data_IF_440613093056
#
_entry.id   IF_440613093056
#
_cell.length_a   1.000
_cell.length_b   1.000
_cell.length_c   1.000
_cell.angle_alpha   90.00
_cell.angle_beta   90.00
_cell.angle_gamma   90.00
#
_symmetry.space_group_name_H-M   'P 1'
#
loop_
_entity.id
_entity.type
_entity.pdbx_description
1 polymer ?
#
# COMPACT_ATOMS: atom_id res chain seq x y z
N UNK A 1 -82.70 -14.87 -70.08
CA UNK A 1 -83.09 -16.33 -69.77
C UNK A 1 -83.51 -15.42 -68.54
N UNK A 2 -84.81 -15.38 -68.36
CA UNK A 2 -86.00 -15.02 -67.21
C UNK A 2 -85.34 -16.33 -66.17
N UNK A 3 -85.33 -16.40 -64.67
CA UNK A 3 -85.58 -16.67 -63.44
C UNK A 3 -87.08 -17.73 -63.32
N UNK A 4 -86.58 -19.01 -63.22
CA UNK A 4 -88.03 -19.12 -62.99
C UNK A 4 -88.93 -19.10 -61.65
N UNK A 5 -89.97 -18.69 -61.26
CA UNK A 5 -90.04 -18.22 -59.91
C UNK A 5 -90.08 -19.65 -58.82
N UNK A 6 -89.60 -19.80 -57.87
CA UNK A 6 -89.32 -20.36 -56.72
C UNK A 6 -90.88 -20.87 -56.54
N UNK A 7 -91.30 -22.13 -56.37
CA UNK A 7 -92.44 -22.74 -55.72
C UNK A 7 -92.53 -22.09 -54.44
N UNK A 8 -93.90 -21.83 -53.73
CA UNK A 8 -94.14 -21.35 -52.36
C UNK A 8 -93.58 -22.82 -51.38
N UNK A 9 -93.45 -24.17 -51.72
CA UNK A 9 -92.66 -24.94 -50.80
C UNK A 9 -91.03 -24.30 -50.86
N UNK A 10 -90.10 -24.30 -52.04
CA UNK A 10 -89.00 -24.08 -52.44
C UNK A 10 -88.47 -22.82 -51.25
N UNK A 11 -89.31 -21.86 -51.22
CA UNK A 11 -89.14 -20.83 -50.35
C UNK A 11 -89.46 -20.83 -49.03
N UNK A 12 -90.46 -21.75 -48.57
CA UNK A 12 -90.83 -22.77 -46.92
C UNK A 12 -89.12 -23.25 -46.50
N UNK A 13 -88.67 -23.93 -47.52
CA UNK A 13 -87.26 -24.82 -47.39
C UNK A 13 -86.29 -23.95 -47.19
N UNK A 14 -86.07 -22.98 -48.08
CA UNK A 14 -85.19 -21.83 -47.88
C UNK A 14 -85.28 -21.37 -46.40
N UNK A 15 -86.60 -20.62 -45.97
CA UNK A 15 -86.77 -19.95 -44.72
C UNK A 15 -86.04 -20.72 -43.40
N UNK A 16 -86.34 -21.78 -43.61
CA UNK A 16 -86.28 -23.18 -42.25
C UNK A 16 -84.47 -23.17 -42.77
N UNK A 17 -84.39 -23.37 -43.62
CA UNK A 17 -82.41 -23.36 -43.82
C UNK A 17 -82.19 -21.66 -42.95
N UNK A 18 -82.58 -20.58 -43.03
CA UNK A 18 -82.00 -19.50 -42.79
C UNK A 18 -82.31 -19.02 -41.57
N UNK A 19 -83.32 -20.10 -40.77
CA UNK A 19 -83.68 -20.00 -39.45
C UNK A 19 -82.66 -20.82 -38.52
N UNK A 20 -82.54 -21.89 -39.10
CA UNK A 20 -81.33 -23.66 -38.49
C UNK A 20 -80.10 -22.39 -38.51
N UNK A 21 -79.51 -21.46 -39.71
CA UNK A 21 -78.40 -21.13 -39.68
C UNK A 21 -78.13 -19.42 -38.38
N UNK A 22 -79.41 -19.54 -38.60
CA UNK A 22 -79.63 -18.24 -37.40
C UNK A 22 -79.47 -18.19 -35.95
N UNK A 23 -80.12 -19.80 -35.96
CA UNK A 23 -80.07 -20.19 -34.85
C UNK A 23 -78.40 -21.01 -34.31
N UNK A 24 -77.82 -21.23 -35.29
CA UNK A 24 -76.02 -21.20 -35.19
C UNK A 24 -75.42 -20.31 -35.03
N UNK A 25 -75.81 -19.61 -35.66
CA UNK A 25 -74.94 -18.18 -35.27
C UNK A 25 -74.95 -17.71 -33.87
N UNK A 26 -76.87 -17.81 -33.08
CA UNK A 26 -77.39 -16.97 -32.07
C UNK A 26 -76.45 -17.99 -30.97
N UNK A 27 -76.32 -19.70 -31.40
CA UNK A 27 -75.50 -20.12 -30.09
C UNK A 27 -73.59 -19.97 -30.05
N UNK A 28 -73.08 -19.97 -31.40
CA UNK A 28 -71.42 -19.11 -31.73
C UNK A 28 -71.91 -18.14 -31.09
N UNK A 29 -72.24 -16.81 -30.83
CA UNK A 29 -72.03 -15.87 -30.63
C UNK A 29 -72.72 -16.04 -28.99
N UNK A 30 -73.44 -16.80 -28.39
CA UNK A 30 -73.39 -16.79 -26.93
C UNK A 30 -72.35 -17.89 -26.09
N UNK A 31 -71.84 -18.67 -27.07
CA UNK A 31 -70.81 -19.72 -26.59
C UNK A 31 -69.74 -18.77 -26.62
N UNK A 32 -69.27 -17.70 -27.80
CA UNK A 32 -67.86 -16.79 -27.66
C UNK A 32 -68.31 -15.57 -26.62
N UNK A 33 -69.64 -15.10 -26.28
CA UNK A 33 -69.94 -14.33 -24.80
C UNK A 33 -69.56 -14.81 -23.76
N UNK A 34 -69.93 -16.23 -23.00
CA UNK A 34 -69.66 -16.52 -22.01
C UNK A 34 -68.09 -16.97 -22.01
N UNK A 35 -67.48 -17.62 -22.97
CA UNK A 35 -65.82 -17.47 -22.90
C UNK A 35 -65.26 -16.34 -22.78
N UNK A 36 -65.87 -15.24 -23.10
CA UNK A 36 -65.18 -13.86 -23.08
C UNK A 36 -65.04 -12.95 -21.80
N UNK A 37 -66.42 -13.28 -21.18
CA UNK A 37 -66.80 -12.71 -19.85
C UNK A 37 -66.22 -13.97 -18.93
N UNK A 38 -66.07 -15.39 -19.29
CA UNK A 38 -65.35 -16.23 -18.26
C UNK A 38 -63.34 -15.60 -18.39
N UNK A 39 -62.79 -15.10 -19.43
CA UNK A 39 -61.63 -15.06 -19.33
C UNK A 39 -61.43 -13.25 -19.11
N UNK A 40 -62.62 -12.48 -19.58
CA UNK A 40 -62.31 -11.16 -18.90
C UNK A 40 -62.47 -11.29 -16.63
N UNK A 41 -63.16 -12.24 -16.11
CA UNK A 41 -63.59 -12.34 -14.86
C UNK A 41 -61.74 -12.74 -13.95
N UNK A 42 -61.35 -13.82 -15.32
CA UNK A 42 -60.37 -14.57 -14.74
C UNK A 42 -59.20 -13.25 -14.81
N UNK A 43 -58.56 -12.86 -15.96
CA UNK A 43 -57.77 -11.96 -16.13
C UNK A 43 -57.92 -10.89 -15.51
N UNK A 44 -59.10 -9.95 -14.82
CA UNK A 44 -59.55 -8.79 -13.40
C UNK A 44 -58.95 -9.74 -12.18
N UNK A 45 -59.21 -10.94 -11.65
CA UNK A 45 -58.58 -11.28 -10.77
C UNK A 45 -56.96 -11.75 -10.56
N UNK A 46 -56.30 -12.08 -11.72
CA UNK A 46 -55.06 -12.24 -11.86
C UNK A 46 -54.28 -10.80 -12.06
N UNK A 47 -55.16 -9.60 -12.49
CA UNK A 47 -54.40 -8.02 -12.46
C UNK A 47 -54.60 -7.69 -11.52
N UNK A 48 -55.75 -8.41 -10.20
CA UNK A 48 -56.01 -7.36 -8.68
C UNK A 48 -54.70 -8.22 -7.90
N UNK A 49 -54.55 -9.05 -8.06
CA UNK A 49 -53.38 -10.41 -7.62
C UNK A 49 -52.50 -9.64 -7.48
N UNK A 50 -51.90 -9.24 -9.09
CA UNK A 50 -50.09 -8.45 -9.53
C UNK A 50 -50.46 -7.21 -8.83
N UNK A 51 -51.53 -6.74 -9.07
CA UNK A 51 -51.43 -5.40 -7.88
C UNK A 51 -50.79 -5.41 -6.78
N UNK A 52 -51.73 -5.76 -5.84
CA UNK A 52 -51.51 -6.29 -4.79
C UNK A 52 -49.75 -7.02 -4.19
N UNK A 53 -49.23 -8.16 -5.56
CA UNK A 53 -47.82 -8.62 -5.04
C UNK A 53 -46.98 -7.29 -5.71
N UNK A 54 -47.47 -6.31 -6.46
CA UNK A 54 -46.62 -5.37 -6.62
C UNK A 54 -46.49 -4.41 -5.45
N UNK A 55 -47.56 -3.87 -4.83
CA UNK A 55 -47.61 -3.27 -3.88
C UNK A 55 -46.97 -3.79 -2.88
N UNK A 56 -46.91 -4.77 -2.29
CA UNK A 56 -46.53 -5.40 -1.08
C UNK A 56 -44.62 -5.33 -1.64
N UNK A 57 -44.25 -5.81 -3.09
CA UNK A 57 -42.92 -5.68 -3.28
C UNK A 57 -42.21 -4.71 -3.54
N UNK A 58 -43.01 -3.11 -3.56
CA UNK A 58 -42.38 -1.73 -3.40
C UNK A 58 -42.23 -1.75 -2.27
N UNK A 59 -43.12 -1.80 -1.25
CA UNK A 59 -42.86 -1.71 0.64
C UNK A 59 -42.16 -2.42 0.34
N UNK A 60 -41.22 -3.52 0.56
CA UNK A 60 -40.22 -4.34 0.59
C UNK A 60 -39.27 -3.71 0.38
N UNK A 61 -38.98 -3.37 -0.57
CA UNK A 61 -37.82 -2.50 -1.42
C UNK A 61 -37.59 -1.71 -0.86
N UNK A 62 -38.82 -0.45 -0.25
CA UNK A 62 -38.78 0.46 0.35
C UNK A 62 -38.04 0.49 1.74
N UNK A 63 -38.15 -0.62 2.41
CA UNK A 63 -38.11 -0.96 3.79
C UNK A 63 -36.88 -1.27 3.47
N UNK A 64 -36.37 -2.04 2.76
CA UNK A 64 -35.05 -2.59 2.75
C UNK A 64 -33.84 -2.07 2.50
N UNK A 65 -34.21 -0.76 1.51
CA UNK A 65 -33.60 0.52 1.69
C UNK A 65 -33.23 1.15 2.42
N UNK A 66 -34.04 1.57 3.38
CA UNK A 66 -34.61 2.28 4.43
C UNK A 66 -33.73 1.70 5.56
N UNK A 67 -33.80 -0.06 5.86
CA UNK A 67 -32.45 -0.55 6.48
C UNK A 67 -31.60 -0.32 6.03
N UNK A 68 -31.15 -0.88 4.79
CA UNK A 68 -29.49 -0.37 4.25
C UNK A 68 -29.15 0.96 4.76
N UNK A 69 -29.73 1.81 4.17
CA UNK A 69 -29.46 3.12 4.87
C UNK A 69 -28.97 3.37 5.95
N UNK A 70 -30.22 3.11 6.95
CA UNK A 70 -30.00 2.79 8.69
C UNK A 70 -28.47 2.24 9.18
N UNK A 71 -27.96 1.26 8.24
CA UNK A 71 -27.22 0.19 8.97
C UNK A 71 -25.84 0.60 8.04
N UNK A 72 -26.06 1.28 7.48
CA UNK A 72 -24.90 2.36 6.47
C UNK A 72 -24.30 3.25 7.58
N UNK A 73 -25.35 4.09 7.66
CA UNK A 73 -25.32 5.54 8.56
C UNK A 73 -24.78 4.65 10.04
N UNK A 74 -25.34 3.36 10.46
CA UNK A 74 -24.59 3.10 12.08
C UNK A 74 -23.63 2.64 12.16
N UNK A 75 -22.90 1.94 10.45
CA UNK A 75 -21.53 1.03 10.18
C UNK A 75 -20.80 2.32 9.74
N UNK A 76 -21.21 3.80 9.82
CA UNK A 76 -20.21 5.06 9.07
C UNK A 76 -19.94 5.63 10.47
N UNK A 77 -20.59 5.18 11.40
CA UNK A 77 -19.66 5.88 12.70
C UNK A 77 -18.56 6.22 12.75
N UNK A 78 -18.06 7.72 13.28
CA UNK A 78 -16.86 8.03 13.39
C UNK A 78 -15.90 7.34 12.69
N UNK A 79 -16.08 8.19 11.42
CA UNK A 79 -15.04 8.11 10.30
C UNK A 79 -13.58 8.54 10.93
N UNK A 80 -12.43 8.11 10.28
CA UNK A 80 -11.00 7.86 10.26
C UNK A 80 -10.10 7.99 9.42
N UNK A 81 -8.88 8.82 9.28
CA UNK A 81 -8.00 9.10 8.99
C UNK A 81 -6.68 8.39 9.39
N UNK A 82 -5.97 7.85 8.29
CA UNK A 82 -4.84 7.14 9.10
C UNK A 82 -3.56 7.35 8.66
N UNK A 83 -2.82 7.59 8.99
CA UNK A 83 -1.53 8.35 8.96
C UNK A 83 -0.02 7.10 8.85
N UNK A 84 0.48 6.47 8.29
CA UNK A 84 1.53 5.87 8.47
C UNK A 84 2.93 6.15 8.46
N UNK A 85 3.76 6.12 9.23
CA UNK A 85 5.07 7.14 9.12
C UNK A 85 6.28 5.97 8.89
N UNK A 86 7.13 5.88 8.14
CA UNK A 86 8.31 4.80 8.47
C UNK A 86 10.00 5.80 8.66
N UNK A 87 9.74 6.46 9.86
CA UNK A 87 10.74 7.46 10.14
C UNK A 87 12.11 6.68 9.89
N UNK A 88 12.68 5.42 9.79
CA UNK A 88 13.93 4.76 9.34
C UNK A 88 13.98 5.13 7.60
N UNK A 89 12.84 5.34 7.13
CA UNK A 89 13.41 5.66 5.27
C UNK A 89 13.99 6.57 5.82
N UNK A 90 14.42 6.67 4.00
CA UNK A 90 15.07 7.77 3.45
C UNK A 90 14.51 8.90 3.31
N UNK A 91 14.53 10.12 3.84
CA UNK A 91 13.56 11.60 3.79
C UNK A 91 12.44 11.61 4.87
N UNK A 92 12.10 10.44 5.66
CA UNK A 92 11.08 11.06 6.74
C UNK A 92 12.06 10.77 7.86
N UNK A 93 12.88 11.43 7.80
CA UNK A 93 13.33 11.31 9.59
C UNK A 93 12.84 13.22 9.71
N UNK A 94 12.35 13.19 11.39
CA UNK A 94 11.83 14.66 11.65
C UNK A 94 13.19 15.38 11.67
N UNK A 95 12.59 16.90 11.15
CA UNK A 95 13.36 18.25 11.77
C UNK A 95 14.45 17.88 13.37
N UNK A 96 14.96 18.61 13.17
CA UNK A 96 16.20 18.26 14.47
C UNK A 96 15.69 19.13 15.70
N UNK A 97 14.85 20.44 15.04
CA UNK A 97 13.84 21.20 16.15
C UNK A 97 13.35 20.43 16.89
N UNK A 98 12.43 19.12 16.61
CA UNK A 98 11.83 18.05 17.23
C UNK A 98 12.59 17.45 17.93
N UNK A 99 13.76 16.91 17.46
CA UNK A 99 14.45 15.67 18.31
C UNK A 99 15.21 16.09 19.01
N UNK A 100 15.96 16.83 19.14
CA UNK A 100 16.94 17.51 19.96
C UNK A 100 15.93 17.87 21.31
N UNK A 101 14.64 18.42 21.44
CA UNK A 101 14.23 18.53 22.68
C UNK A 101 13.21 17.83 23.47
N UNK A 102 13.85 16.40 23.31
CA UNK A 102 12.96 15.11 24.38
C UNK A 102 11.75 15.41 24.31
N UNK A 103 10.92 14.99 25.47
CA UNK A 103 9.39 15.28 25.36
C UNK A 103 8.68 16.08 24.79
N UNK A 104 8.88 17.64 24.89
CA UNK A 104 8.69 19.08 24.22
C UNK A 104 8.81 18.93 22.88
N UNK A 105 9.69 18.16 22.12
CA UNK A 105 10.02 18.10 21.11
C UNK A 105 9.26 17.05 20.17
N UNK A 106 8.75 16.47 20.65
CA UNK A 106 7.60 15.11 20.60
C UNK A 106 6.04 15.83 20.87
N UNK A 107 5.93 16.41 21.74
CA UNK A 107 4.72 17.38 22.12
C UNK A 107 4.67 18.50 20.65
N UNK A 108 5.63 19.09 20.50
CA UNK A 108 5.45 19.98 19.60
C UNK A 108 5.26 19.73 17.69
N UNK A 109 6.04 18.30 17.83
CA UNK A 109 5.91 17.65 16.49
C UNK A 109 4.23 17.09 16.45
N UNK A 110 3.84 16.12 17.33
CA UNK A 110 2.46 15.95 17.21
C UNK A 110 1.45 16.95 17.12
N UNK A 111 1.67 18.58 17.41
CA UNK A 111 0.75 19.88 17.53
C UNK A 111 1.06 20.04 15.92
N UNK A 112 2.17 20.24 15.19
CA UNK A 112 2.99 20.64 13.94
C UNK A 112 2.02 19.73 13.09
N UNK A 113 2.41 18.26 13.10
CA UNK A 113 1.52 17.62 12.73
C UNK A 113 0.30 17.44 12.37
N UNK A 114 -0.44 17.25 13.81
CA UNK A 114 -2.01 17.98 13.63
C UNK A 114 -2.34 18.71 12.57
N UNK A 115 -1.57 19.69 12.57
CA UNK A 115 -2.11 21.18 12.16
C UNK A 115 -1.49 20.72 10.41
N UNK A 116 -0.66 20.39 9.70
CA UNK A 116 -0.40 20.45 8.82
C UNK A 116 -1.47 19.19 8.07
N UNK A 117 -2.05 17.80 8.91
CA UNK A 117 -3.05 17.08 8.39
C UNK A 117 -4.04 17.71 8.51
N UNK A 118 -4.78 18.12 9.28
CA UNK A 118 -6.42 19.22 9.14
C UNK A 118 -5.87 20.14 7.62
N UNK A 119 -4.96 20.70 8.19
CA UNK A 119 -4.69 21.48 6.44
C UNK A 119 -4.80 20.81 4.94
N UNK A 120 -4.60 19.84 5.08
CA UNK A 120 -4.57 18.75 3.91
C UNK A 120 -5.42 18.34 3.48
N UNK A 121 -6.60 17.72 4.88
CA UNK A 121 -7.44 17.19 4.75
C UNK A 121 -8.88 18.02 4.68
N UNK A 122 -8.83 19.16 4.69
CA UNK A 122 -9.79 20.43 4.55
C UNK A 122 -10.06 20.81 3.02
N UNK A 123 -9.84 20.63 2.23
CA UNK A 123 -10.08 20.46 0.58
C UNK A 123 -10.55 19.53 0.16
N UNK A 124 -9.93 18.67 0.97
CA UNK A 124 -10.81 17.07 0.73
C UNK A 124 -12.03 17.05 1.00
N UNK A 125 -12.21 17.46 2.16
CA UNK A 125 -13.49 16.98 2.95
C UNK A 125 -14.12 18.18 3.75
N UNK A 126 -15.52 18.30 3.36
CA UNK A 126 -16.62 19.26 3.97
C UNK A 126 -16.61 18.58 5.23
N UNK A 127 -16.28 17.53 6.07
CA UNK A 127 -16.32 16.92 7.50
C UNK A 127 -14.86 16.70 8.52
N UNK A 128 -14.05 17.55 7.62
CA UNK A 128 -12.69 17.22 7.41
C UNK A 128 -11.96 17.71 9.13
N UNK A 129 -12.78 18.56 10.03
CA UNK A 129 -12.63 18.46 10.94
C UNK A 129 -13.06 17.72 12.30
N UNK A 130 -13.93 17.23 11.93
CA UNK A 130 -14.72 16.33 12.84
C UNK A 130 -13.69 14.87 12.66
N UNK A 131 -13.37 14.51 11.48
CA UNK A 131 -12.36 13.42 11.21
C UNK A 131 -11.88 12.87 12.71
N UNK A 132 -11.74 11.78 12.94
CA UNK A 132 -10.49 11.46 13.59
C UNK A 132 -9.52 10.92 13.01
N UNK A 133 -8.18 11.46 13.85
CA UNK A 133 -6.87 11.34 12.87
C UNK A 133 -6.06 10.75 13.96
N UNK A 134 -5.66 8.81 13.22
CA UNK A 134 -4.66 8.19 13.76
C UNK A 134 -3.52 8.57 13.04
N UNK A 135 -2.43 8.73 13.51
CA UNK A 135 -0.81 8.64 12.96
C UNK A 135 0.01 7.26 14.01
N UNK A 136 0.51 6.76 13.03
CA UNK A 136 1.35 5.48 13.78
C UNK A 136 2.73 6.00 13.07
N UNK A 137 4.00 6.08 13.98
CA UNK A 137 4.92 6.17 13.14
C UNK A 137 5.63 4.99 13.67
N UNK A 138 6.33 4.18 12.64
CA UNK A 138 7.34 2.91 13.22
C UNK A 138 8.89 3.16 12.50
N UNK A 139 9.61 3.27 13.98
CA UNK A 139 10.70 2.96 14.05
C UNK A 139 11.78 1.87 14.74
N UNK A 140 12.86 1.63 14.43
CA UNK A 140 14.17 1.15 15.13
C UNK A 140 14.61 2.02 16.20
N UNK A 141 13.94 2.19 17.58
CA UNK A 141 14.39 3.53 18.36
C UNK A 141 15.84 3.04 18.53
N UNK A 142 16.14 2.28 18.82
CA UNK A 142 17.92 1.98 19.31
C UNK A 142 18.73 1.93 17.97
N UNK A 143 18.59 1.29 16.73
CA UNK A 143 18.88 2.11 15.47
C UNK A 143 19.02 3.16 15.34
N UNK A 144 18.11 4.29 15.46
CA UNK A 144 17.85 5.60 15.16
C UNK A 144 18.51 6.27 16.53
N UNK A 145 19.00 6.32 17.55
CA UNK A 145 19.38 6.40 18.91
C UNK A 145 20.78 6.35 18.63
N UNK A 146 21.22 5.09 17.85
CA UNK A 146 22.71 5.10 17.49
C UNK A 146 23.24 6.03 16.86
N UNK A 147 22.63 5.97 15.86
CA UNK A 147 22.76 7.39 14.81
C UNK A 147 22.54 8.75 14.82
N UNK A 148 21.37 9.09 15.49
CA UNK A 148 21.38 10.23 15.89
C UNK A 148 22.75 11.01 16.76
N UNK A 149 23.36 9.88 18.15
CA UNK A 149 24.49 9.87 18.78
C UNK A 149 25.54 10.21 17.77
N UNK A 150 26.01 9.27 16.80
CA UNK A 150 27.14 9.16 15.97
C UNK A 150 26.93 10.89 14.96
N UNK A 151 25.07 11.54 15.23
CA UNK A 151 25.25 12.84 14.67
C UNK A 151 25.38 14.08 15.47
N UNK A 152 25.75 13.69 16.96
CA UNK A 152 25.60 14.69 18.16
C UNK A 152 24.32 15.84 18.10
N UNK A 153 23.21 14.59 17.53
CA UNK A 153 21.81 15.06 17.67
C UNK A 153 20.90 14.83 19.23
N UNK A 154 21.32 13.28 19.46
CA UNK A 154 20.47 12.94 20.78
C UNK A 154 22.19 12.38 21.34
N UNK A 155 21.73 12.43 22.99
CA UNK A 155 22.76 12.27 23.79
C UNK A 155 22.76 10.41 24.10
N UNK A 156 21.69 10.02 24.41
CA UNK A 156 21.76 8.75 24.52
C UNK A 156 19.94 8.04 23.85
N UNK A 157 19.64 6.93 24.07
CA UNK A 157 18.10 6.45 23.65
C UNK A 157 16.95 6.81 24.80
N UNK A 158 17.53 7.58 25.51
CA UNK A 158 17.17 8.19 26.93
C UNK A 158 15.94 9.18 26.35
N UNK A 159 17.09 10.10 26.10
CA UNK A 159 16.38 11.69 25.07
C UNK A 159 15.65 11.07 24.22
N UNK A 160 15.77 10.20 22.94
CA UNK A 160 14.56 9.47 22.06
C UNK A 160 13.58 9.17 22.58
N UNK A 161 13.70 8.31 23.88
CA UNK A 161 12.48 7.59 24.37
C UNK A 161 11.89 8.40 25.23
N UNK A 162 11.95 10.11 25.70
CA UNK A 162 11.43 10.66 25.98
C UNK A 162 10.54 11.64 24.93
N UNK A 163 11.40 11.93 23.86
CA UNK A 163 10.56 12.21 22.49
C UNK A 163 9.64 11.80 22.29
N UNK A 164 9.59 10.19 21.94
CA UNK A 164 8.28 9.57 21.74
C UNK A 164 7.06 9.52 22.89
N UNK A 165 7.88 9.44 24.09
CA UNK A 165 6.48 9.26 24.87
C UNK A 165 5.98 10.73 24.93
N UNK A 166 6.53 12.09 25.15
CA UNK A 166 5.81 13.02 24.45
C UNK A 166 5.15 13.10 23.10
N UNK A 167 5.81 12.87 22.23
CA UNK A 167 4.79 12.30 21.21
C UNK A 167 3.30 11.61 21.52
N UNK A 168 3.53 10.28 22.15
CA UNK A 168 2.80 9.95 22.11
C UNK A 168 1.29 10.78 23.20
N UNK A 169 2.23 11.24 24.09
CA UNK A 169 1.43 11.76 25.25
C UNK A 169 0.57 13.53 24.91
N UNK A 170 0.88 13.51 23.57
CA UNK A 170 0.54 14.45 23.45
C UNK A 170 -1.06 14.82 22.79
N UNK A 171 -1.46 13.63 21.59
CA UNK A 171 -2.36 13.52 21.25
C UNK A 171 -3.13 12.09 21.60
N UNK A 172 -4.03 11.52 22.23
CA UNK A 172 -4.15 10.43 22.29
C UNK A 172 -4.12 9.14 21.76
N UNK A 173 -4.41 9.66 19.96
CA UNK A 173 -4.17 8.90 18.78
C UNK A 173 -3.59 8.51 18.10
N UNK A 174 -1.88 9.14 18.26
CA UNK A 174 -1.18 9.36 17.69
C UNK A 174 0.05 8.45 18.73
N UNK A 175 0.31 7.23 18.02
CA UNK A 175 1.45 6.08 18.56
C UNK A 175 2.38 6.06 17.58
N UNK A 176 3.91 6.29 18.81
CA UNK A 176 5.12 5.88 18.07
C UNK A 176 5.53 4.21 18.68
N UNK A 177 6.25 3.47 17.85
CA UNK A 177 5.86 2.50 17.55
C UNK A 177 7.62 2.18 16.95
N UNK A 178 8.23 1.09 18.59
CA UNK A 178 9.55 0.50 18.49
C UNK A 178 9.04 -0.66 17.83
N UNK A 179 9.51 -0.95 16.69
CA UNK A 179 10.02 -2.10 16.16
C UNK A 179 10.84 -3.06 16.42
N UNK A 180 12.24 -2.35 17.23
CA UNK A 180 13.06 -3.23 17.82
C UNK A 180 14.07 -3.84 16.51
N UNK A 181 15.23 -3.91 17.06
CA UNK A 181 16.66 -4.73 15.77
C UNK A 181 15.90 -6.47 15.23
N UNK A 182 14.86 -6.05 14.52
CA UNK A 182 14.70 -7.48 13.57
C UNK A 182 15.66 -7.67 12.65
N UNK A 183 15.89 -9.82 12.77
CA UNK A 183 16.14 -9.21 11.06
C UNK A 183 15.04 -9.74 9.80
N UNK A 184 13.78 -10.30 10.60
CA UNK A 184 12.70 -10.05 10.29
C UNK A 184 11.62 -8.93 10.76
N UNK A 185 11.25 -8.29 9.14
CA UNK A 185 10.75 -7.19 9.18
C UNK A 185 11.08 -5.52 9.61
N UNK A 186 11.65 -4.85 8.75
CA UNK A 186 11.97 -3.32 9.54
C UNK A 186 10.45 -2.95 9.62
N UNK A 187 10.66 -1.85 9.81
CA UNK A 187 9.25 -0.44 9.63
C UNK A 187 8.82 -0.48 8.35
N UNK A 188 8.91 -0.75 7.28
CA UNK A 188 8.81 -0.48 5.57
C UNK A 188 7.60 -2.00 5.91
N UNK A 189 7.79 -3.03 6.30
CA UNK A 189 7.38 -4.03 6.46
C UNK A 189 5.69 -3.96 7.56
N UNK A 190 6.01 -3.24 8.63
CA UNK A 190 4.86 -2.50 9.43
C UNK A 190 3.94 -1.83 8.33
N UNK A 191 4.67 -1.00 8.00
CA UNK A 191 3.94 0.23 7.31
C UNK A 191 2.82 -0.35 6.16
N UNK A 192 3.63 -1.46 5.23
CA UNK A 192 3.08 -1.97 4.34
C UNK A 192 2.02 -3.01 4.93
N UNK A 193 2.31 -3.80 5.88
CA UNK A 193 0.76 -4.55 6.64
C UNK A 193 0.07 -4.20 7.28
N UNK A 194 0.38 -2.77 7.78
CA UNK A 194 -1.37 -1.77 8.15
C UNK A 194 -1.80 -1.33 7.39
N UNK A 195 -0.79 -0.85 6.01
CA UNK A 195 -1.87 0.01 4.86
C UNK A 195 -2.74 -1.62 3.98
N UNK A 196 -1.76 -2.39 4.09
CA UNK A 196 -3.17 -3.80 3.44
C UNK A 196 -4.64 -4.30 4.81
N UNK A 197 -3.95 -3.51 6.18
CA UNK A 197 -5.29 -4.05 7.39
C UNK A 197 -6.13 -3.25 7.19
N UNK A 198 -6.01 -1.79 6.97
CA UNK A 198 -6.82 -0.82 7.41
C UNK A 198 -7.59 -0.54 6.05
N UNK A 199 -7.15 -0.60 5.01
CA UNK A 199 -7.85 -0.28 3.72
C UNK A 199 -9.02 -0.77 2.92
N UNK A 200 -9.02 -2.21 4.21
CA UNK A 200 -10.05 -3.24 4.42
C UNK A 200 -11.50 -2.34 5.05
N UNK A 201 -11.10 -1.78 5.77
CA UNK A 201 -12.09 -0.91 7.01
C UNK A 201 -12.78 0.73 6.36
N UNK A 202 -14.16 -0.06 6.41
CA UNK A 202 -15.36 0.51 6.09
C UNK A 202 -15.26 2.26 6.62
N UNK A 203 -14.69 2.51 7.83
CA UNK A 203 -14.76 3.19 7.96
C UNK A 203 -13.40 4.61 7.94
N UNK A 204 -12.30 4.17 7.18
CA UNK A 204 -11.18 4.49 6.32
C UNK A 204 -11.73 5.72 5.63
N UNK A 205 -11.52 6.85 5.57
CA UNK A 205 -11.71 7.75 4.52
C UNK A 205 -10.83 8.00 3.84
N UNK A 206 -9.27 8.04 4.52
CA UNK A 206 -8.33 8.49 3.91
C UNK A 206 -6.91 8.00 4.75
N UNK A 207 -5.77 7.55 3.92
CA UNK A 207 -4.75 7.12 4.09
C UNK A 207 -3.48 7.96 3.76
N UNK A 208 -2.38 8.57 4.56
CA UNK A 208 -1.27 9.18 4.22
C UNK A 208 -0.08 8.34 4.53
N UNK A 209 0.99 8.01 3.62
CA UNK A 209 1.85 7.03 3.51
C UNK A 209 3.12 7.86 3.40
N UNK A 210 3.83 8.31 4.60
CA UNK A 210 5.88 8.66 4.73
C UNK A 210 6.11 6.92 4.94
N UNK A 211 6.62 6.71 3.31
CA UNK A 211 7.62 5.06 3.07
C UNK A 211 8.19 4.97 2.31
N UNK A 212 9.32 4.68 2.48
CA UNK A 212 10.26 4.33 0.85
C UNK A 212 9.40 3.60 -0.29
N UNK A 213 9.63 4.21 -1.23
CA UNK A 213 9.14 3.57 -2.75
C UNK A 213 9.46 2.35 -2.63
N UNK A 214 10.40 1.66 -2.20
CA UNK A 214 10.81 0.09 -2.09
C UNK A 214 9.86 -1.05 -1.63
N UNK A 215 9.24 -0.26 -0.60
CA UNK A 215 8.06 -0.77 0.19
C UNK A 215 6.56 -0.75 0.19
N UNK A 216 6.60 -0.17 -0.95
CA UNK A 216 5.42 0.03 -1.68
C UNK A 216 5.35 -0.38 -3.16
N UNK A 217 5.40 -1.80 -3.62
CA UNK A 217 5.39 -2.25 -4.94
C UNK A 217 4.11 -1.70 -5.31
N UNK A 218 4.10 -1.60 -6.94
CA UNK A 218 3.00 -0.94 -7.43
C UNK A 218 1.89 -2.31 -7.48
N UNK A 219 1.85 -3.43 -7.39
CA UNK A 219 0.84 -4.51 -7.78
C UNK A 219 0.17 -4.92 -6.23
N UNK A 220 0.81 -4.36 -4.72
CA UNK A 220 0.38 -3.90 -3.69
C UNK A 220 -0.93 -2.73 -3.80
N UNK A 221 -0.51 -1.43 -4.69
CA UNK A 221 -1.11 -0.61 -4.60
C UNK A 221 -2.32 -0.64 -5.41
N UNK A 222 -2.31 -1.50 -6.57
CA UNK A 222 -3.28 -2.01 -7.17
C UNK A 222 -4.63 -2.33 -6.73
N UNK A 223 -4.08 -2.89 -5.54
CA UNK A 223 -5.69 -3.79 -5.43
C UNK A 223 -5.98 -2.75 -3.99
N UNK A 224 -5.60 -1.50 -3.95
CA UNK A 224 -5.98 -1.13 -2.88
C UNK A 224 -7.02 -0.01 -3.55
N UNK A 225 -7.99 1.10 -2.49
CA UNK A 225 -9.09 2.27 -2.84
C UNK A 225 -7.56 3.43 -3.25
N UNK A 226 -7.46 3.43 -4.23
CA UNK A 226 -6.17 4.58 -4.72
C UNK A 226 -6.47 5.72 -4.44
N UNK A 227 -8.04 6.19 -4.92
CA UNK A 227 -8.40 7.55 -4.54
C UNK A 227 -8.58 8.07 -2.86
N UNK A 228 -8.55 7.05 -2.11
CA UNK A 228 -8.16 6.92 -0.88
C UNK A 228 -6.90 7.03 -0.15
N UNK A 229 -5.82 7.30 -1.15
CA UNK A 229 -4.23 7.28 -0.67
C UNK A 229 -3.72 8.54 -1.11
N UNK A 230 -3.04 8.96 0.02
CA UNK A 230 -1.90 10.04 -0.36
C UNK A 230 -0.61 9.41 -0.10
N UNK A 231 0.60 9.93 -0.86
CA UNK A 231 2.02 9.47 -0.69
C UNK A 231 2.38 10.85 0.03
N UNK A 232 3.47 10.54 0.82
CA UNK A 232 4.38 11.61 1.46
C UNK A 232 5.31 11.62 0.67
N UNK A 233 5.38 12.86 -0.14
CA UNK A 233 6.92 12.95 -1.06
C UNK A 233 8.24 13.22 -0.10
N UNK A 234 9.25 12.80 -0.13
CA UNK A 234 10.44 13.50 0.74
C UNK A 234 11.39 13.85 -0.23
N UNK A 235 11.32 13.25 -1.98
CA UNK A 235 11.98 12.93 -2.49
C UNK A 235 11.58 12.75 -3.92
N UNK A 236 12.02 12.31 -5.51
CA UNK A 236 11.35 12.31 -6.48
C UNK A 236 10.89 10.88 -6.81
N UNK A 237 9.11 11.01 -6.57
CA UNK A 237 8.79 9.25 -7.01
C UNK A 237 9.58 8.42 -7.68
N UNK A 238 9.75 7.08 -7.84
CA UNK A 238 9.87 6.59 -8.87
C UNK A 238 9.05 6.31 -9.92
N UNK A 239 9.18 6.24 -11.43
CA UNK A 239 8.03 6.35 -12.71
C UNK A 239 6.71 5.17 -12.08
N UNK A 240 7.54 3.81 -11.63
CA UNK A 240 5.98 3.07 -11.35
C UNK A 240 4.98 3.77 -10.49
N UNK A 241 5.74 4.68 -9.30
CA UNK A 241 4.47 5.00 -8.56
C UNK A 241 3.86 6.13 -9.47
N UNK A 242 4.15 6.80 -10.14
CA UNK A 242 4.13 8.19 -10.94
C UNK A 242 2.84 7.42 -11.55
N UNK A 243 3.07 6.68 -12.29
CA UNK A 243 2.01 6.17 -13.17
C UNK A 243 0.56 5.70 -12.72
N UNK A 244 1.15 5.52 -11.38
CA UNK A 244 -1.01 5.44 -10.81
C UNK A 244 -1.47 6.26 -10.32
N UNK A 245 -2.75 6.68 -10.15
CA UNK A 245 -3.45 7.43 -10.17
C UNK A 245 -3.79 7.74 -8.49
N UNK A 246 -2.53 7.92 -7.98
CA UNK A 246 -2.12 8.25 -6.72
C UNK A 246 -2.34 10.15 -6.42
N UNK A 247 -2.68 10.57 -5.18
CA UNK A 247 -1.95 11.87 -4.67
C UNK A 247 -0.89 12.07 -4.14
N UNK A 248 -0.65 12.88 -4.36
CA UNK A 248 0.84 13.55 -3.26
C UNK A 248 1.16 14.35 -3.02
N UNK A 249 1.45 14.80 -1.42
CA UNK A 249 1.72 15.92 -0.98
C UNK A 249 2.85 15.91 0.37
N UNK A 250 3.43 16.85 0.40
CA UNK A 250 4.64 17.39 0.89
C UNK A 250 4.62 18.29 2.04
N UNK A 251 5.51 17.53 3.50
CA UNK A 251 5.81 18.80 4.48
C UNK A 251 6.66 19.25 5.32
N UNK A 252 7.25 19.93 4.62
CA UNK A 252 8.58 20.76 4.45
C UNK A 252 8.77 20.73 5.92
N UNK A 253 7.63 21.58 6.76
CA UNK A 253 8.22 21.51 8.31
C UNK A 253 8.32 20.42 9.14
N UNK A 254 8.43 19.04 8.79
CA UNK A 254 7.95 18.07 9.76
C UNK A 254 9.45 17.22 9.59
N UNK A 255 10.02 16.68 8.60
CA UNK A 255 10.74 16.16 7.88
C UNK A 255 11.89 17.19 6.97
N UNK A 256 13.38 16.03 7.46
CA UNK A 256 14.98 16.94 6.68
C UNK A 256 14.61 16.63 5.40
N UNK A 257 14.88 18.22 4.79
CA UNK A 257 15.32 17.63 3.50
C UNK A 257 16.00 16.94 2.98
N UNK A 258 16.02 15.75 1.52
CA UNK A 258 17.12 15.06 1.64
C UNK A 258 18.34 15.65 1.44
N UNK A 259 19.41 15.36 1.49
CA UNK A 259 20.72 16.14 0.99
C UNK A 259 21.00 15.35 -0.21
N UNK A 260 21.26 16.30 -1.03
CA UNK A 260 21.76 15.86 -2.77
C UNK A 260 22.44 14.87 -2.47
N UNK A 261 22.62 13.59 -2.50
CA UNK A 261 23.96 12.49 -3.00
C UNK A 261 24.63 13.63 -3.89
N UNK A 262 25.41 13.91 -3.37
CA UNK A 262 26.48 13.99 -4.32
C UNK A 262 27.22 13.02 -4.59
N UNK A 263 27.72 12.76 -6.21
CA UNK A 263 28.37 11.69 -6.27
C UNK A 263 29.17 11.32 -5.57
N UNK A 264 29.24 9.57 -5.44
CA UNK A 264 30.41 9.36 -4.53
C UNK A 264 31.38 9.46 -5.60
N UNK A 265 32.51 10.28 -5.14
CA UNK A 265 33.31 10.15 -6.11
C UNK A 265 33.66 8.35 -6.15
N UNK A 266 33.80 8.49 -7.28
CA UNK A 266 34.09 6.78 -8.05
C UNK A 266 34.89 6.64 -7.29
N UNK A 267 35.45 5.37 -6.52
CA UNK A 267 36.41 5.04 -5.42
C UNK A 267 37.21 4.28 -6.34
N UNK A 268 38.70 5.25 -6.39
CA UNK A 268 39.76 4.60 -7.16
C UNK A 268 39.49 3.20 -6.42
N UNK A 269 39.59 2.09 -7.44
CA UNK A 269 39.95 0.61 -6.73
C UNK A 269 40.78 0.56 -5.98
N UNK A 270 40.85 0.44 -4.64
CA UNK A 270 41.44 0.18 -3.71
C UNK A 270 41.70 -1.62 -3.50
N UNK A 271 42.87 -2.41 -3.76
CA UNK A 271 42.69 -2.99 -3.61
C UNK A 271 42.01 -4.14 -2.49
N UNK A 272 41.16 -5.11 -3.43
CA UNK A 272 40.25 -6.10 -2.34
C UNK A 272 40.99 -6.78 -1.73
N UNK A 273 41.31 -6.49 -0.36
CA UNK A 273 41.93 -7.69 0.70
C UNK A 273 41.17 -9.08 0.88
N UNK A 274 41.80 -10.21 0.21
CA UNK A 274 41.01 -11.61 0.49
C UNK A 274 41.64 -11.52 1.67
N UNK A 275 40.82 -12.44 2.66
CA UNK A 275 41.55 -13.30 4.21
C UNK A 275 41.19 -14.38 3.79
N UNK A 276 42.08 -15.59 3.77
CA UNK A 276 42.09 -16.71 3.78
C UNK A 276 42.48 -17.57 4.49
N UNK A 277 41.74 -18.57 5.50
CA UNK A 277 42.15 -19.29 6.75
C UNK A 277 42.77 -20.54 6.31
N UNK A 278 43.94 -21.26 6.54
CA UNK A 278 44.31 -22.29 5.93
C UNK A 278 44.63 -23.09 7.54
N UNK A 279 44.18 -24.28 7.70
CA UNK A 279 44.77 -24.92 9.00
C UNK A 279 45.83 -25.90 8.92
N UNK A 280 46.40 -26.00 9.73
CA UNK A 280 47.83 -27.12 9.59
C UNK A 280 47.07 -28.18 10.30
N UNK A 281 47.62 -29.79 9.11
CA UNK A 281 47.24 -30.79 9.59
C UNK A 281 47.80 -31.12 11.39
N UNK A 282 48.98 -30.15 11.44
CA UNK A 282 49.67 -31.12 13.14
C UNK A 282 49.42 -30.19 14.16
N UNK A 283 48.38 -29.35 14.30
CA UNK A 283 47.70 -28.66 15.03
C UNK A 283 48.15 -27.61 15.78
N UNK A 284 49.34 -26.89 14.96
CA UNK A 284 49.63 -25.71 15.38
C UNK A 284 49.01 -24.35 14.30
N UNK A 285 48.61 -23.56 15.11
CA UNK A 285 48.87 -21.63 14.66
C UNK A 285 48.41 -21.62 13.41
N UNK A 286 47.08 -20.72 13.25
CA UNK A 286 46.13 -20.60 11.79
C UNK A 286 46.88 -19.16 11.36
N UNK A 287 47.61 -19.63 10.37
CA UNK A 287 48.63 -17.92 9.52
C UNK A 287 47.16 -17.43 8.79
N UNK A 288 47.03 -15.96 8.66
CA UNK A 288 46.74 -15.07 7.85
C UNK A 288 47.79 -14.40 6.87
N UNK A 289 47.46 -14.67 5.56
CA UNK A 289 47.79 -14.54 4.72
C UNK A 289 47.31 -13.53 3.63
N UNK A 290 47.64 -11.88 3.75
CA UNK A 290 46.77 -11.22 2.90
C UNK A 290 47.12 -11.28 1.63
N UNK A 291 47.32 -11.38 0.20
CA UNK A 291 47.56 -11.13 -1.25
C UNK A 291 46.70 -10.03 -1.50
N UNK A 292 47.86 -9.08 -1.83
CA UNK A 292 47.36 -8.40 -2.87
C UNK A 292 46.92 -8.69 -4.22
N UNK A 293 45.55 -8.30 -4.77
CA UNK A 293 45.16 -8.76 -6.40
C UNK A 293 45.46 -7.99 -7.11
N UNK A 294 46.10 -7.80 -8.06
CA UNK A 294 46.30 -6.90 -9.40
C UNK A 294 45.06 -7.17 -10.10
N UNK A 295 44.23 -6.49 -10.35
CA UNK A 295 43.20 -6.39 -11.42
C UNK A 295 43.91 -6.39 -12.52
N UNK A 296 43.75 -7.48 -13.63
CA UNK A 296 44.26 -6.93 -15.12
C UNK A 296 43.18 -6.95 -15.64
N UNK A 297 43.63 -5.38 -15.81
CA UNK A 297 42.78 -4.70 -16.53
C UNK A 297 43.68 -5.06 -18.22
N UNK A 298 42.06 -5.08 -19.09
CA UNK A 298 42.38 -5.60 -20.19
C UNK A 298 42.99 -4.58 -21.15
N UNK A 299 43.64 -4.53 -21.83
CA UNK A 299 45.15 -3.61 -22.93
C UNK A 299 45.89 -4.25 -23.36
N UNK A 300 45.42 -4.45 -25.01
CA UNK A 300 46.25 -4.87 -25.82
C UNK A 300 47.21 -3.67 -26.18
N UNK A 301 48.83 -4.61 -26.39
CA UNK A 301 49.72 -3.61 -27.33
C UNK A 301 50.92 -3.49 -26.58
N UNK A 302 51.53 -4.35 -27.34
CA UNK A 302 53.29 -4.11 -27.35
C UNK A 302 54.43 -4.48 -26.41
N UNK A 303 55.22 -5.67 -26.24
CA UNK A 303 56.84 -5.33 -26.65
C UNK A 303 57.30 -4.87 -25.83
N UNK A 304 57.97 -4.86 -24.80
CA UNK A 304 59.62 -4.97 -24.45
C UNK A 304 59.92 -5.66 -23.55
N UNK A 305 61.48 -6.58 -23.51
CA UNK A 305 62.07 -7.08 -22.83
C UNK A 305 62.85 -5.97 -21.65
N UNK A 306 62.46 -6.54 -20.49
CA UNK A 306 63.49 -5.68 -19.68
C UNK A 306 63.36 -6.42 -18.22
N UNK A 307 63.88 -7.37 -17.77
CA UNK A 307 64.01 -7.88 -16.39
C UNK A 307 63.51 -6.91 -15.35
N UNK A 308 62.55 -6.82 -14.81
CA UNK A 308 62.68 -6.03 -13.14
C UNK A 308 61.90 -7.18 -12.35
N UNK A 309 63.46 -7.39 -11.56
CA UNK A 309 63.00 -8.21 -9.96
C UNK A 309 62.53 -6.97 -9.30
N UNK A 310 60.71 -7.29 -9.26
CA UNK A 310 59.87 -7.42 -8.73
C UNK A 310 59.92 -8.19 -7.50
N UNK A 311 60.07 -7.05 -6.09
CA UNK A 311 60.79 -7.62 -4.59
C UNK A 311 59.00 -7.75 -4.22
N UNK A 312 58.58 -8.84 -4.12
CA UNK A 312 57.95 -9.45 -3.83
C UNK A 312 57.47 -9.48 -2.10
N UNK A 313 57.14 -7.89 -1.24
CA UNK A 313 57.07 -8.02 -0.40
C UNK A 313 55.48 -8.34 0.25
N UNK A 314 55.50 -9.65 0.92
CA UNK A 314 54.34 -10.22 1.51
C UNK A 314 54.74 -9.70 3.12
N UNK A 315 53.85 -9.21 3.74
CA UNK A 315 53.87 -8.99 4.85
C UNK A 315 52.87 -10.24 5.58
N UNK A 316 53.22 -10.80 6.50
CA UNK A 316 53.08 -12.12 7.15
C UNK A 316 52.89 -11.72 8.70
N UNK A 317 51.91 -12.14 9.49
CA UNK A 317 51.24 -11.58 11.14
C UNK A 317 51.24 -12.85 11.41
N UNK A 318 51.73 -13.23 12.56
CA UNK A 318 51.76 -14.44 13.79
C UNK A 318 50.87 -13.95 14.55
N UNK A 319 49.76 -14.53 15.28
CA UNK A 319 49.50 -14.71 16.48
C UNK A 319 49.85 -16.31 17.38
N UNK A 320 50.57 -15.72 18.34
CA UNK A 320 51.01 -16.98 19.24
C UNK A 320 49.92 -17.61 20.11
N UNK A 321 50.48 -18.57 20.63
CA UNK A 321 49.56 -19.68 21.82
C UNK A 321 49.19 -18.47 22.94
N UNK A 322 49.95 -17.63 23.09
CA UNK A 322 50.15 -16.10 24.28
C UNK A 322 49.10 -15.14 23.92
N UNK A 323 48.70 -15.17 22.66
CA UNK A 323 48.07 -13.65 22.08
C UNK A 323 49.23 -12.85 21.47
N UNK A 324 51.13 -13.15 21.54
CA UNK A 324 51.56 -12.19 21.32
C UNK A 324 51.81 -12.50 19.41
N UNK A 325 51.88 -10.90 19.16
CA UNK A 325 51.88 -10.59 17.83
C UNK A 325 53.13 -10.68 16.99
N UNK A 326 53.37 -10.79 15.76
CA UNK A 326 54.81 -10.66 15.30
C UNK A 326 54.32 -10.33 14.23
N UNK A 327 54.78 -9.73 13.09
CA UNK A 327 55.51 -8.96 11.99
C UNK A 327 56.22 -9.19 11.46
N UNK A 328 56.40 -10.18 10.18
CA UNK A 328 57.84 -10.36 9.27
C UNK A 328 57.06 -9.75 8.23
N UNK A 329 57.90 -8.23 7.66
CA UNK A 329 58.31 -7.41 6.05
C UNK A 329 59.03 -8.09 6.10
N UNK A 330 58.79 -9.50 5.02
CA UNK A 330 59.93 -10.16 4.42
C UNK A 330 61.25 -9.48 3.62
N UNK A 331 61.49 -8.32 4.08
CA UNK A 331 63.36 -7.61 3.65
C UNK A 331 64.16 -7.60 4.15
N UNK A 332 64.74 -9.73 3.64
CA UNK A 332 66.27 -9.30 3.47
C UNK A 332 67.23 -8.28 3.76
N UNK A 333 67.75 -7.88 4.71
CA UNK A 333 68.88 -7.09 4.91
C UNK A 333 69.87 -7.38 4.14
N UNK A 334 70.58 -6.44 3.24
CA UNK A 334 71.66 -7.07 2.70
C UNK A 334 72.68 -6.31 3.84
N UNK A 335 73.29 -7.42 4.09
CA UNK A 335 75.04 -6.57 4.70
C UNK A 335 75.45 -6.49 3.63
N UNK A 336 76.72 -5.55 3.56
CA UNK A 336 77.69 -5.14 2.59
C UNK A 336 78.73 -5.25 3.72
N UNK A 337 80.01 -6.18 3.56
CA UNK A 337 80.94 -6.26 3.58
C UNK A 337 81.83 -5.75 2.52
#
# INVERSE_FOLDING_TARGET
MAEVPATYRERLAQFRILEEKRFELIEELLDKLEKCEAQLAQTKLDLESEQNVRRTLQAEVVEAKEKESALSQRQARRPFVLVLIDADADGFMFQDKYITRRAQGGESLADELLIRLREYLRPLYDDADSLDILVRVYANLEGMANFLVRQDKVRNLGQLRAFATGFCGRISSFDWIDVGVGKEGGSGRKVRENLSFYTSNTHLRHILLACSPTDLPPTLLSTLPLPKLTLLESSPLPPSLIALPLSTTRFPTLFIAPVPKSPRPRGRNGPQLQLTQQEDPEGGSTWLVIRPERSKSQGAGLRRRGESEDDNSSLSISIGPDNTVSVDSGRRRRLVG
#
